data_IF_925581095349
#
_entry.id   IF_925581095349
#
_cell.length_a   1.000
_cell.length_b   1.000
_cell.length_c   1.000
_cell.angle_alpha   90.00
_cell.angle_beta   90.00
_cell.angle_gamma   90.00
#
_symmetry.space_group_name_H-M   'P 1'
#
loop_
_entity.id
_entity.type
_entity.pdbx_description
1 polymer ?
#
# COMPACT_ATOMS: atom_id res chain seq x y z
N UNK A 1 7.03 -30.47 19.63
CA UNK A 1 6.93 -29.64 18.30
C UNK A 1 5.87 -28.99 18.49
N UNK A 2 4.07 -29.39 18.58
CA UNK A 2 3.14 -28.83 18.31
C UNK A 2 3.09 -27.34 19.59
N UNK A 3 3.48 -26.85 20.28
CA UNK A 3 3.40 -26.37 21.55
C UNK A 3 4.16 -25.07 21.09
N UNK A 4 5.61 -25.66 20.82
CA UNK A 4 6.52 -24.44 21.11
C UNK A 4 7.05 -24.15 19.29
N UNK A 5 7.22 -24.84 18.42
CA UNK A 5 7.88 -24.49 17.24
C UNK A 5 6.71 -24.41 15.88
N UNK A 6 5.31 -24.53 15.99
CA UNK A 6 4.33 -24.32 15.10
C UNK A 6 4.49 -22.19 15.14
N UNK A 7 4.31 -22.44 13.65
CA UNK A 7 4.47 -20.87 13.10
C UNK A 7 3.59 -20.26 13.91
N UNK A 8 1.79 -20.80 13.61
CA UNK A 8 0.74 -20.31 14.02
C UNK A 8 1.12 -19.69 15.42
N UNK A 9 1.84 -19.75 16.05
CA UNK A 9 2.18 -19.37 17.50
C UNK A 9 3.70 -18.81 18.13
N UNK A 10 4.25 -18.65 16.84
CA UNK A 10 5.63 -17.43 16.90
C UNK A 10 5.64 -16.74 15.84
N UNK A 11 4.44 -15.87 16.06
CA UNK A 11 4.36 -15.08 14.79
C UNK A 11 5.34 -13.76 15.31
N UNK A 12 5.35 -13.27 16.36
CA UNK A 12 6.20 -12.02 17.17
C UNK A 12 7.57 -12.27 16.95
N UNK A 13 8.49 -11.77 16.89
CA UNK A 13 10.16 -11.80 17.22
C UNK A 13 10.37 -11.40 18.44
N UNK A 14 11.40 -12.55 18.89
CA UNK A 14 11.60 -12.49 20.48
C UNK A 14 12.80 -10.76 20.53
N UNK A 15 13.12 -10.89 19.94
CA UNK A 15 14.01 -9.20 19.74
C UNK A 15 13.03 -8.31 20.19
N UNK A 16 12.10 -7.83 19.34
CA UNK A 16 11.46 -6.82 19.45
C UNK A 16 9.69 -6.71 19.73
N UNK A 17 9.58 -7.83 19.71
CA UNK A 17 7.82 -8.11 19.86
C UNK A 17 7.04 -7.53 18.72
N UNK A 18 7.44 -7.16 17.40
CA UNK A 18 7.32 -7.17 16.31
C UNK A 18 6.41 -8.26 15.47
N UNK A 19 5.93 -8.54 14.76
CA UNK A 19 5.13 -9.55 13.89
C UNK A 19 6.65 -9.95 12.67
N UNK A 20 6.97 -11.08 12.47
CA UNK A 20 7.47 -11.55 11.72
C UNK A 20 7.24 -12.10 10.48
N UNK A 21 5.58 -12.34 10.89
CA UNK A 21 5.02 -12.76 9.19
C UNK A 21 4.35 -11.28 9.06
N UNK A 22 5.15 -10.84 7.94
CA UNK A 22 3.95 -9.73 7.02
C UNK A 22 3.84 -9.97 5.76
N UNK A 23 2.90 -9.67 5.12
CA UNK A 23 2.84 -9.69 3.74
C UNK A 23 4.05 -9.64 2.74
N UNK A 24 4.37 -10.08 1.90
CA UNK A 24 4.89 -9.83 0.44
C UNK A 24 5.27 -9.73 -0.67
N UNK A 25 5.72 -9.25 -1.51
CA UNK A 25 5.37 -9.69 -3.63
C UNK A 25 4.01 -9.62 -3.53
N UNK A 26 3.55 -10.73 -4.41
CA UNK A 26 2.16 -10.12 -4.65
C UNK A 26 1.15 -10.34 -3.85
N UNK A 27 1.54 -10.84 -2.64
CA UNK A 27 -0.03 -10.62 -1.03
C UNK A 27 0.17 -8.98 -1.11
N UNK A 28 1.53 -7.82 -1.41
CA UNK A 28 1.33 -6.62 -1.02
C UNK A 28 0.63 -6.00 -2.21
N UNK A 29 1.24 -6.62 -3.70
CA UNK A 29 0.82 -6.02 -4.79
C UNK A 29 -1.03 -5.99 -4.86
N UNK A 30 -1.59 -7.28 -4.64
CA UNK A 30 -2.97 -7.75 -4.79
C UNK A 30 -3.48 -6.64 -3.73
N UNK A 31 -2.88 -6.63 -2.24
CA UNK A 31 -4.14 -5.66 -1.49
C UNK A 31 -3.76 -4.04 -2.15
N UNK A 32 -2.58 -3.66 -2.83
CA UNK A 32 -2.58 -2.70 -3.19
C UNK A 32 -3.37 -2.12 -4.02
N UNK A 33 -3.57 -3.19 -5.11
CA UNK A 33 -4.20 -3.15 -5.82
C UNK A 33 -5.84 -2.45 -5.75
N UNK A 34 -6.20 -3.68 -4.74
CA UNK A 34 -7.74 -3.79 -4.14
C UNK A 34 -7.46 -2.69 -3.27
N UNK A 35 -7.04 -1.70 -3.04
CA UNK A 35 -7.41 -0.51 -2.20
C UNK A 35 -7.06 1.03 -3.10
N UNK A 36 -6.70 0.44 -4.31
CA UNK A 36 -6.78 1.32 -5.23
C UNK A 36 -7.93 2.11 -5.69
N UNK A 37 -7.77 3.86 -5.02
CA UNK A 37 -8.72 4.73 -6.10
C UNK A 37 -8.28 5.07 -7.49
N UNK A 38 -9.73 5.56 -8.10
CA UNK A 38 -9.69 5.94 -9.52
C UNK A 38 -11.11 6.54 -9.58
N UNK A 39 -10.72 8.11 -9.96
CA UNK A 39 -12.13 8.59 -10.22
C UNK A 39 -12.34 8.64 -11.52
N UNK A 40 -13.42 8.65 -11.89
CA UNK A 40 -14.18 9.04 -12.98
C UNK A 40 -14.75 7.53 -13.58
N UNK A 41 -14.96 6.58 -12.62
CA UNK A 41 -14.76 4.85 -12.85
C UNK A 41 -16.56 5.37 -13.06
N UNK A 42 -17.29 4.05 -13.64
CA UNK A 42 -18.30 3.60 -13.93
C UNK A 42 -18.99 3.49 -12.72
N UNK A 43 -20.10 4.32 -11.97
CA UNK A 43 -21.34 4.21 -11.23
C UNK A 43 -20.63 4.63 -9.93
N UNK A 44 -19.49 6.12 -10.52
CA UNK A 44 -19.15 6.80 -9.14
C UNK A 44 -20.17 7.37 -8.57
N UNK A 45 -20.14 7.43 -7.37
CA UNK A 45 -21.19 8.07 -6.49
C UNK A 45 -22.43 8.01 -5.65
N UNK A 46 -22.40 6.17 -6.43
CA UNK A 46 -23.91 5.70 -6.26
C UNK A 46 -23.61 5.68 -4.37
N UNK A 47 -24.79 5.28 -4.14
CA UNK A 47 -25.33 4.72 -2.55
C UNK A 47 -25.65 3.62 -2.41
N UNK A 48 -25.29 2.80 -1.84
CA UNK A 48 -26.12 1.52 -1.42
C UNK A 48 -26.43 1.37 0.28
N UNK A 49 -27.26 0.64 0.04
CA UNK A 49 -27.50 0.16 1.68
C UNK A 49 -27.41 -0.53 2.17
N UNK A 50 -26.59 -1.75 1.85
CA UNK A 50 -25.50 -2.90 2.23
C UNK A 50 -24.59 -2.99 1.68
N UNK A 51 -23.63 -4.30 2.47
CA UNK A 51 -22.55 -4.77 1.53
C UNK A 51 -22.75 -5.67 0.31
N UNK A 52 -24.00 -6.62 0.91
CA UNK A 52 -24.35 -7.66 -0.25
C UNK A 52 -25.05 -6.76 -1.39
N UNK A 53 -25.40 -5.71 -1.58
CA UNK A 53 -26.13 -4.97 -2.74
C UNK A 53 -24.87 -4.24 -3.84
N UNK A 54 -23.73 -3.93 -3.16
CA UNK A 54 -22.52 -3.39 -3.65
C UNK A 54 -21.48 -5.02 -3.74
N UNK A 55 -21.73 -6.02 -3.62
CA UNK A 55 -21.04 -6.89 -4.44
C UNK A 55 -21.79 -7.49 -4.87
N UNK A 56 -23.07 -7.40 -5.90
CA UNK A 56 -23.89 -7.54 -6.61
C UNK A 56 -23.85 -6.67 -7.59
N UNK A 57 -23.51 -4.97 -7.71
CA UNK A 57 -23.61 -4.52 -8.68
C UNK A 57 -21.94 -4.39 -9.09
N UNK A 58 -21.36 -5.01 -8.12
CA UNK A 58 -19.68 -5.29 -8.65
C UNK A 58 -19.95 -6.55 -10.02
N UNK A 59 -20.46 -7.81 -9.05
CA UNK A 59 -20.74 -8.52 -10.03
C UNK A 59 -21.15 -8.67 -11.69
N UNK A 60 -21.95 -7.68 -11.20
CA UNK A 60 -23.52 -6.94 -12.47
C UNK A 60 -21.99 -6.36 -13.60
N UNK A 61 -20.95 -5.59 -13.00
CA UNK A 61 -19.88 -4.52 -13.76
C UNK A 61 -21.04 -3.24 -13.57
N UNK A 62 -22.04 -3.10 -12.73
CA UNK A 62 -22.51 -1.56 -12.79
C UNK A 62 -21.49 -0.18 -11.83
N UNK A 63 -20.71 -1.32 -11.14
CA UNK A 63 -19.39 -0.72 -10.35
C UNK A 63 -18.33 -1.25 -10.52
N UNK A 64 -17.26 -0.58 -10.36
CA UNK A 64 -15.77 -1.37 -10.68
C UNK A 64 -15.00 -1.31 -9.31
N UNK A 65 -14.05 -2.22 -9.21
CA UNK A 65 -13.19 -2.28 -7.74
C UNK A 65 -12.55 -1.57 -7.32
N UNK A 66 -12.63 0.08 -7.79
CA UNK A 66 -12.17 1.06 -7.50
C UNK A 66 -12.82 2.41 -7.13
N UNK A 67 -14.29 2.21 -7.87
CA UNK A 67 -15.54 2.76 -7.49
C UNK A 67 -15.57 3.31 -6.44
N UNK A 68 -15.25 5.01 -6.27
CA UNK A 68 -15.66 5.66 -5.46
C UNK A 68 -17.27 5.42 -4.75
N UNK A 69 -17.90 5.22 -3.81
CA UNK A 69 -19.26 5.08 -3.83
C UNK A 69 -19.61 5.49 -2.17
N UNK A 70 -20.57 5.29 -1.92
CA UNK A 70 -21.17 5.53 -0.71
C UNK A 70 -22.12 4.14 -0.59
N UNK A 71 -22.03 4.24 1.51
CA UNK A 71 -22.51 3.08 1.76
C UNK A 71 -23.34 3.20 3.13
N UNK A 72 -24.39 2.99 3.07
CA UNK A 72 -24.39 2.78 4.98
C UNK A 72 -23.94 2.79 5.94
N UNK A 73 -23.58 3.39 6.99
CA UNK A 73 -22.23 2.86 7.87
C UNK A 73 -22.60 1.67 8.78
N UNK A 74 -24.42 1.86 8.96
CA UNK A 74 -24.82 0.88 9.89
C UNK A 74 -24.38 -0.53 9.19
N UNK A 75 -24.86 -0.55 8.26
CA UNK A 75 -24.66 -1.62 7.24
C UNK A 75 -23.20 -2.48 7.29
N UNK A 76 -22.13 -1.80 7.81
CA UNK A 76 -20.42 -2.48 7.68
C UNK A 76 -20.69 -3.43 9.24
N UNK A 77 -21.54 -3.17 9.86
CA UNK A 77 -21.85 -3.52 11.70
C UNK A 77 -20.73 -3.68 12.42
N UNK A 78 -19.77 -2.34 12.11
CA UNK A 78 -18.72 -2.08 12.56
C UNK A 78 -18.83 -1.66 13.80
N UNK A 79 -18.20 -2.47 14.79
CA UNK A 79 -18.36 -1.84 16.54
C UNK A 79 -17.43 -0.95 17.24
N UNK A 80 -16.62 -0.21 16.06
CA UNK A 80 -15.78 1.00 16.21
C UNK A 80 -16.73 2.23 16.22
N UNK A 81 -17.87 2.29 15.51
CA UNK A 81 -18.28 3.62 14.84
C UNK A 81 -19.24 3.69 16.17
N UNK A 82 -19.07 5.74 16.40
CA UNK A 82 -19.75 5.94 16.92
C UNK A 82 -21.23 6.02 16.44
N UNK A 83 -22.16 6.25 17.64
CA UNK A 83 -23.83 6.28 17.28
C UNK A 83 -23.94 7.36 15.81
N UNK A 84 -23.28 8.63 16.18
CA UNK A 84 -23.31 9.37 14.83
C UNK A 84 -23.18 8.98 13.55
N UNK A 85 -21.88 8.17 13.44
CA UNK A 85 -21.29 7.70 12.52
C UNK A 85 -22.16 6.43 11.69
N UNK A 86 -22.96 5.72 12.93
CA UNK A 86 -23.37 4.81 12.20
C UNK A 86 -25.20 5.37 11.49
N UNK A 87 -25.71 6.75 11.87
CA UNK A 87 -26.66 7.24 11.10
C UNK A 87 -26.10 7.91 9.99
N UNK A 88 -24.95 7.72 9.53
CA UNK A 88 -24.11 8.60 8.07
C UNK A 88 -23.86 7.85 7.19
N UNK A 89 -23.57 8.34 5.50
CA UNK A 89 -22.73 7.77 4.79
C UNK A 89 -21.68 7.26 4.95
N UNK A 90 -20.94 6.07 4.66
CA UNK A 90 -19.27 6.24 4.76
C UNK A 90 -18.78 6.21 3.24
N UNK A 91 -17.95 7.16 2.90
CA UNK A 91 -17.36 7.13 1.56
C UNK A 91 -16.54 6.13 1.43
N UNK A 92 -16.43 5.54 0.42
CA UNK A 92 -15.14 4.33 0.38
C UNK A 92 -15.43 3.47 -1.38
N UNK A 93 -14.30 2.51 -1.38
CA UNK A 93 -14.61 1.87 -2.83
C UNK A 93 -15.45 0.15 -2.40
N UNK A 94 -15.22 -0.37 -3.59
CA UNK A 94 -15.89 -2.10 -3.43
C UNK A 94 -14.65 -2.51 -3.00
N UNK A 95 -13.64 -2.22 -3.50
CA UNK A 95 -12.05 -2.81 -2.63
C UNK A 95 -12.02 -2.42 -1.48
N UNK A 96 -11.91 -1.27 -0.90
CA UNK A 96 -11.54 -1.32 0.56
C UNK A 96 -13.05 -1.75 1.76
N UNK A 97 -14.17 -2.15 0.86
CA UNK A 97 -15.10 -2.98 1.74
C UNK A 97 -14.33 -4.88 1.23
N UNK A 98 -14.54 -4.66 0.76
CA UNK A 98 -14.30 -6.05 0.35
C UNK A 98 -12.94 -6.46 1.64
N UNK A 99 -11.52 -5.46 1.10
CA UNK A 99 -10.91 -5.86 2.42
C UNK A 99 -10.84 -5.65 3.57
N UNK A 100 -11.74 -4.58 3.91
CA UNK A 100 -12.27 -4.38 5.70
C UNK A 100 -13.36 -6.15 6.15
N UNK A 101 -13.32 -6.75 4.88
CA UNK A 101 -14.54 -8.02 5.55
C UNK A 101 -13.06 -9.35 6.17
N UNK A 102 -11.79 -9.13 6.18
CA UNK A 102 -10.72 -9.52 6.72
C UNK A 102 -10.74 -9.42 8.30
N UNK A 103 -11.51 -8.31 8.52
CA UNK A 103 -11.19 -7.91 9.96
C UNK A 103 -12.60 -8.30 10.82
N UNK A 104 -12.43 -8.78 11.94
CA UNK A 104 -13.33 -8.53 12.91
C UNK A 104 -13.94 -7.71 13.54
N UNK A 105 -15.61 -7.65 13.56
CA UNK A 105 -15.74 -5.97 13.97
C UNK A 105 -15.46 -5.74 14.93
N UNK A 106 -14.31 -5.83 15.53
CA UNK A 106 -13.85 -4.54 17.11
C UNK A 106 -12.67 -3.80 16.30
N UNK A 107 -11.77 -4.34 15.07
CA UNK A 107 -10.90 -3.30 14.39
C UNK A 107 -11.67 -2.10 13.89
N UNK A 108 -11.12 -1.18 13.81
CA UNK A 108 -11.59 -0.35 12.85
C UNK A 108 -11.35 -0.02 11.35
N UNK A 109 -12.67 0.68 10.79
CA UNK A 109 -12.65 0.23 9.26
C UNK A 109 -11.24 1.31 8.83
N UNK A 110 -11.26 0.48 7.86
CA UNK A 110 -9.93 1.43 7.08
C UNK A 110 -10.05 1.45 6.01
N UNK A 111 -9.90 2.88 5.92
CA UNK A 111 -10.59 3.84 4.66
C UNK A 111 -9.11 4.59 3.84
N UNK A 112 -8.09 4.91 4.61
CA UNK A 112 -6.71 5.46 4.81
C UNK A 112 -5.61 4.50 5.03
N UNK A 113 -4.64 5.38 4.44
CA UNK A 113 -2.78 4.53 5.31
C UNK A 113 -2.44 5.33 6.34
N UNK A 114 -3.03 6.16 6.79
CA UNK A 114 -3.00 7.30 7.90
C UNK A 114 -2.95 6.45 8.99
N UNK A 115 -2.03 6.15 10.27
CA UNK A 115 -1.67 5.97 11.20
C UNK A 115 -2.82 5.88 12.60
N UNK A 116 -3.44 7.55 12.33
CA UNK A 116 -4.70 7.46 13.23
C UNK A 116 -5.62 6.86 12.98
N UNK A 117 -5.65 6.73 11.48
CA UNK A 117 -7.31 5.91 10.66
C UNK A 117 -7.15 4.05 11.46
N UNK A 118 -5.83 4.00 11.77
CA UNK A 118 -5.60 2.49 12.22
C UNK A 118 -6.11 2.37 14.00
N UNK A 119 -6.45 3.36 14.49
CA UNK A 119 -7.42 3.37 15.68
C UNK A 119 -8.45 3.80 15.69
N UNK A 120 -9.17 4.75 14.82
CA UNK A 120 -10.10 4.93 14.69
C UNK A 120 -10.74 5.46 13.34
N UNK A 121 -12.11 5.29 12.48
CA UNK A 121 -12.24 6.06 11.42
C UNK A 121 -12.26 7.14 11.52
N UNK A 122 -11.90 7.71 10.76
CA UNK A 122 -11.93 9.67 10.47
C UNK A 122 -13.11 9.61 10.47
N UNK A 123 -13.95 11.24 10.77
CA UNK A 123 -15.26 11.93 10.45
C UNK A 123 -15.34 12.54 8.91
N UNK A 124 -13.97 12.64 9.11
CA UNK A 124 -14.21 13.40 7.19
C UNK A 124 -14.62 12.53 6.04
N UNK A 125 -14.82 10.90 6.51
CA UNK A 125 -15.34 10.27 5.67
C UNK A 125 -16.91 9.64 5.53
N UNK A 126 -16.82 10.45 6.61
CA UNK A 126 -18.74 10.15 6.54
C UNK A 126 -19.71 11.55 6.57
N UNK A 127 -20.68 11.20 5.83
CA UNK A 127 -21.38 12.29 5.11
C UNK A 127 -23.24 12.17 5.33
N UNK A 128 -23.54 13.06 6.62
CA UNK A 128 -24.55 12.96 6.27
C UNK A 128 -26.24 12.64 5.29
N UNK A 129 -27.40 12.29 5.56
CA UNK A 129 -27.98 11.46 4.70
C UNK A 129 -28.35 12.57 4.17
N UNK A 130 -28.87 12.14 2.67
CA UNK A 130 -29.29 13.82 2.27
C UNK A 130 -28.13 14.15 1.05
N UNK A 131 -27.16 14.06 1.49
CA UNK A 131 -25.27 14.83 0.78
C UNK A 131 -25.76 14.34 -0.38
N UNK A 132 -25.36 15.26 -1.59
CA UNK A 132 -25.16 14.74 -2.84
C UNK A 132 -23.66 14.61 -2.99
N UNK A 133 -23.54 13.07 -2.93
CA UNK A 133 -22.28 12.15 -2.51
C UNK A 133 -21.32 12.60 -4.10
N UNK A 134 -21.95 12.46 -5.28
CA UNK A 134 -21.16 12.56 -6.40
C UNK A 134 -20.49 14.25 -6.44
N UNK A 135 -20.93 15.24 -5.77
CA UNK A 135 -20.51 16.41 -6.13
C UNK A 135 -19.30 16.32 -4.84
N UNK A 136 -19.58 15.66 -3.81
CA UNK A 136 -18.54 15.50 -2.55
C UNK A 136 -17.64 14.74 -3.44
N UNK A 137 -17.67 13.75 -3.81
CA UNK A 137 -16.52 12.92 -4.07
C UNK A 137 -15.98 13.56 -5.43
N UNK A 138 -16.53 14.37 -6.16
CA UNK A 138 -15.62 14.97 -7.39
C UNK A 138 -14.67 16.39 -6.57
N UNK A 139 -14.57 16.67 -5.47
CA UNK A 139 -14.01 17.69 -5.03
C UNK A 139 -13.06 17.14 -3.74
N UNK A 140 -12.72 16.24 -3.74
CA UNK A 140 -12.04 14.98 -3.01
C UNK A 140 -10.95 14.43 -3.54
N UNK A 141 -9.53 14.77 -3.02
CA UNK A 141 -8.79 14.54 -3.71
C UNK A 141 -8.74 12.39 -4.05
N UNK A 142 -7.49 11.72 -4.21
CA UNK A 142 -7.82 10.28 -4.12
C UNK A 142 -6.89 10.06 -3.12
N UNK A 143 -7.64 9.00 -2.45
CA UNK A 143 -6.82 8.41 -0.90
C UNK A 143 -5.80 7.38 -2.02
N UNK A 144 -4.59 7.92 -0.85
CA UNK A 144 -3.28 6.57 -1.12
C UNK A 144 -3.81 4.99 -0.77
N UNK A 145 -3.65 4.26 -1.35
CA UNK A 145 -3.42 2.90 -1.56
C UNK A 145 -2.43 2.30 0.09
N UNK A 146 -2.94 0.96 0.43
CA UNK A 146 -2.04 0.07 1.10
C UNK A 146 -0.80 0.34 0.80
N UNK A 147 0.37 0.59 1.12
CA UNK A 147 1.91 -0.35 1.18
C UNK A 147 1.88 -1.33 1.78
N UNK A 148 3.25 -1.61 1.57
CA UNK A 148 4.08 -2.87 2.43
C UNK A 148 4.07 -2.58 3.55
N UNK A 149 4.39 -0.96 4.09
CA UNK A 149 4.60 -0.22 5.28
C UNK A 149 2.85 -0.11 5.88
N UNK A 150 1.77 0.29 5.44
CA UNK A 150 0.59 0.06 6.03
C UNK A 150 0.58 -1.05 6.71
N UNK A 151 0.31 -2.03 5.47
CA UNK A 151 -0.09 -3.26 6.11
C UNK A 151 0.50 -3.96 6.78
N UNK A 152 2.12 -3.81 7.30
CA UNK A 152 2.47 -3.77 8.44
C UNK A 152 1.97 -3.11 10.33
N UNK A 153 1.82 -1.95 9.66
CA UNK A 153 1.68 -1.16 10.64
C UNK A 153 0.00 -1.48 10.92
N UNK A 154 -0.65 -2.29 9.82
CA UNK A 154 -2.17 -2.39 10.62
C UNK A 154 -2.33 -4.22 11.25
N UNK A 155 -1.19 -4.75 10.71
CA UNK A 155 -1.03 -6.04 11.74
C UNK A 155 -0.14 -5.92 12.91
N UNK A 156 0.44 -4.53 12.81
CA UNK A 156 0.74 -4.43 14.42
C UNK A 156 0.02 -4.06 15.45
N UNK A 157 -1.05 -2.97 14.95
CA UNK A 157 -2.69 -2.51 15.37
C UNK A 157 -3.38 -3.94 15.63
N UNK A 158 -3.80 -4.65 14.81
CA UNK A 158 -4.80 -5.79 14.68
C UNK A 158 -3.75 -6.51 16.19
N UNK A 159 -2.34 -7.20 16.61
CA UNK A 159 -2.16 -7.37 17.40
C UNK A 159 -2.37 -6.99 18.67
N UNK A 160 -2.50 -5.95 18.90
CA UNK A 160 -2.63 -5.27 20.50
C UNK A 160 -4.14 -5.38 20.54
N UNK A 161 -5.23 -5.71 19.63
CA UNK A 161 -6.90 -5.56 19.75
C UNK A 161 -7.11 -7.41 19.95
N UNK A 162 -6.80 -8.32 19.20
CA UNK A 162 -6.96 -9.10 18.91
C UNK A 162 -6.17 -10.15 19.83
N UNK A 163 -6.99 -11.27 20.04
CA UNK A 163 -5.89 -12.48 20.62
C UNK A 163 -5.38 -13.64 19.71
N UNK A 164 -4.18 -13.57 20.26
CA UNK A 164 -3.24 -14.07 19.41
C UNK A 164 -3.39 -15.70 18.85
N UNK A 165 -4.58 -16.17 19.08
CA UNK A 165 -5.42 -17.55 18.40
C UNK A 165 -5.99 -17.28 16.81
N UNK A 166 -6.33 -15.66 17.15
CA UNK A 166 -6.90 -15.35 15.62
C UNK A 166 -6.64 -14.87 14.83
N UNK A 167 -5.30 -14.05 15.16
CA UNK A 167 -4.24 -13.32 14.18
C UNK A 167 -3.85 -14.37 13.12
N UNK A 168 -3.70 -15.57 13.02
CA UNK A 168 -3.14 -16.43 12.10
C UNK A 168 -4.23 -16.17 11.01
N UNK A 169 -5.21 -16.23 11.11
CA UNK A 169 -6.49 -16.45 10.37
C UNK A 169 -6.80 -15.75 9.66
N UNK A 170 -6.62 -14.23 10.65
CA UNK A 170 -6.70 -12.95 9.62
C UNK A 170 -5.26 -12.60 8.92
N UNK A 171 -4.04 -13.22 9.17
CA UNK A 171 -3.00 -13.36 8.30
C UNK A 171 -3.22 -14.25 6.89
N UNK A 172 -4.24 -15.40 7.27
CA UNK A 172 -4.08 -16.22 6.06
C UNK A 172 -5.37 -15.48 5.23
N UNK A 173 -6.35 -14.61 5.85
CA UNK A 173 -7.38 -14.40 4.72
C UNK A 173 -6.58 -13.47 4.00
N UNK A 174 -5.50 -12.28 4.57
CA UNK A 174 -5.25 -11.14 4.10
C UNK A 174 -3.65 -11.80 2.86
N UNK A 175 -2.95 -12.43 3.44
CA UNK A 175 -2.38 -13.90 2.41
C UNK A 175 -3.50 -13.97 0.95
N UNK A 176 -4.58 -14.85 1.27
CA UNK A 176 -5.39 -15.33 -0.46
C UNK A 176 -6.27 -14.10 -0.74
N UNK A 177 -6.29 -13.11 -0.30
CA UNK A 177 -7.47 -12.09 -0.74
C UNK A 177 -5.69 -11.36 -1.65
N UNK A 178 -4.98 -11.18 -0.88
CA UNK A 178 -3.40 -10.60 -1.81
C UNK A 178 -3.00 -11.63 -3.13
N UNK A 179 -3.18 -12.74 -2.73
CA UNK A 179 -3.08 -13.43 -4.10
C UNK A 179 -4.04 -13.09 -4.92
N UNK A 180 -4.88 -13.66 -4.58
CA UNK A 180 -6.34 -13.41 -5.80
C UNK A 180 -6.69 -12.42 -6.34
N UNK A 181 -6.26 -10.93 -6.07
CA UNK A 181 -6.93 -9.55 -6.28
C UNK A 181 -4.93 -9.21 -7.15
N UNK A 182 -4.18 -10.01 -6.62
CA UNK A 182 -2.74 -9.71 -7.70
C UNK A 182 -3.17 -10.72 -9.27
N UNK A 183 -3.72 -11.42 -8.78
CA UNK A 183 -3.69 -12.44 -10.05
C UNK A 183 -5.08 -11.77 -10.70
N UNK A 184 -6.20 -11.44 -10.50
CA UNK A 184 -6.94 -10.64 -11.29
C UNK A 184 -6.62 -8.98 -11.61
N UNK A 185 -5.55 -8.56 -11.00
CA UNK A 185 -5.37 -7.41 -11.82
C UNK A 185 -4.32 -7.63 -12.19
N UNK A 186 -3.76 -8.90 -12.70
CA UNK A 186 -2.68 -9.44 -14.38
C UNK A 186 -1.92 -7.80 -14.36
N UNK A 187 -1.46 -7.28 -13.51
CA UNK A 187 -0.03 -6.44 -13.59
C UNK A 187 1.17 -7.82 -14.18
N UNK A 188 1.50 -6.80 -15.34
CA UNK A 188 2.92 -7.72 -15.97
C UNK A 188 4.03 -6.10 -16.33
N UNK A 189 5.40 -6.68 -16.37
CA UNK A 189 6.04 -5.65 -16.65
C UNK A 189 6.76 -6.01 -17.86
N UNK A 190 7.04 -5.08 -18.92
CA UNK A 190 7.67 -5.50 -19.96
C UNK A 190 9.03 -4.62 -19.90
N UNK A 191 9.71 -5.68 -20.88
CA UNK A 191 11.43 -4.68 -21.04
C UNK A 191 11.38 -3.26 -21.36
N UNK A 192 9.98 -2.94 -22.20
CA UNK A 192 10.25 -1.62 -23.16
C UNK A 192 9.67 -0.72 -21.66
N UNK A 193 8.89 -1.24 -20.60
CA UNK A 193 8.73 -0.47 -19.73
C UNK A 193 9.62 0.31 -18.99
N UNK A 194 10.43 -0.19 -19.16
CA UNK A 194 12.29 0.18 -18.38
C UNK A 194 12.34 1.26 -19.18
N UNK A 195 12.65 2.55 -19.02
CA UNK A 195 12.74 4.08 -19.42
C UNK A 195 14.04 4.02 -18.87
N UNK A 196 14.68 4.65 -19.89
CA UNK A 196 16.19 4.71 -19.81
C UNK A 196 16.41 6.24 -20.10
N UNK A 197 16.58 6.79 -18.39
CA UNK A 197 16.85 8.59 -18.44
C UNK A 197 17.58 9.25 -19.23
N UNK A 198 17.36 9.98 -19.80
CA UNK A 198 17.71 10.52 -21.30
C UNK A 198 19.16 11.16 -20.04
N UNK A 199 18.99 11.92 -19.32
CA UNK A 199 20.86 12.18 -19.25
C UNK A 199 21.95 11.33 -18.75
N UNK A 200 21.58 9.90 -19.04
CA UNK A 200 22.50 8.55 -19.43
C UNK A 200 23.80 8.77 -19.52
N UNK A 201 23.99 9.45 -20.93
CA UNK A 201 24.83 9.80 -22.12
C UNK A 201 25.92 10.61 -21.40
N UNK A 202 24.90 11.63 -20.82
CA UNK A 202 25.91 13.19 -20.21
C UNK A 202 26.80 12.34 -18.81
N UNK A 203 25.83 11.49 -18.11
CA UNK A 203 26.60 11.14 -16.71
C UNK A 203 28.03 10.29 -17.37
N UNK A 204 27.72 9.60 -18.22
CA UNK A 204 28.88 8.78 -18.97
C UNK A 204 29.62 9.55 -19.32
N UNK A 205 29.25 10.48 -20.26
CA UNK A 205 30.87 11.78 -20.39
C UNK A 205 31.38 12.11 -19.54
N UNK A 206 30.86 12.80 -18.40
CA UNK A 206 31.74 13.24 -17.79
C UNK A 206 32.55 12.36 -16.88
N UNK A 207 31.64 11.30 -16.45
CA UNK A 207 32.63 10.36 -15.82
C UNK A 207 34.17 9.73 -16.55
N UNK A 208 33.71 9.55 -17.79
CA UNK A 208 34.99 8.94 -18.51
C UNK A 208 36.02 10.31 -18.92
N UNK A 209 35.72 11.60 -19.53
CA UNK A 209 36.41 12.33 -18.70
C UNK A 209 36.92 12.73 -17.84
N UNK A 210 36.61 12.63 -16.22
CA UNK A 210 37.39 12.74 -15.20
C UNK A 210 38.19 11.44 -15.41
N UNK A 211 37.99 9.75 -15.72
CA UNK A 211 38.64 9.10 -15.67
C UNK A 211 39.85 9.12 -16.60
N UNK A 212 39.88 10.06 -17.45
CA UNK A 212 41.23 10.55 -18.33
C UNK A 212 42.09 11.50 -17.76
N UNK A 213 41.33 12.14 -16.58
CA UNK A 213 42.34 13.31 -15.94
C UNK A 213 42.78 12.22 -15.05
N UNK A 214 42.19 11.44 -13.96
CA UNK A 214 43.19 10.32 -13.08
C UNK A 214 43.69 9.41 -13.97
N UNK A 215 44.05 9.04 -14.88
CA UNK A 215 44.91 8.12 -15.77
C UNK A 215 46.01 8.89 -16.11
N UNK A 216 45.98 9.98 -17.01
CA UNK A 216 47.25 11.05 -17.23
C UNK A 216 47.83 11.80 -15.93
N UNK A 217 46.97 11.79 -14.80
CA UNK A 217 47.89 12.06 -13.54
C UNK A 217 49.26 10.85 -13.17
N UNK A 218 48.33 9.44 -13.24
CA UNK A 218 49.15 8.51 -12.84
C UNK A 218 49.99 8.10 -14.33
N UNK A 219 49.37 8.40 -14.97
CA UNK A 219 50.83 8.01 -16.30
C UNK A 219 51.96 9.02 -16.36
N UNK A 220 51.73 10.35 -15.22
CA UNK A 220 52.87 11.43 -15.21
C UNK A 220 53.58 10.82 -13.74
N UNK A 221 52.93 9.67 -13.33
CA UNK A 221 54.02 9.70 -11.88
C UNK A 221 53.47 10.20 -10.98
N UNK A 222 52.14 11.23 -10.68
CA UNK A 222 51.43 11.89 -9.80
C UNK A 222 51.10 11.40 -8.95
N UNK A 223 50.23 10.47 -8.98
CA UNK A 223 49.54 9.11 -8.14
C UNK A 223 49.76 7.72 -8.00
N UNK A 224 49.98 7.40 -7.27
CA UNK A 224 50.12 5.61 -6.56
C UNK A 224 49.28 4.87 -7.43
N UNK A 225 49.50 3.91 -7.32
CA UNK A 225 48.29 2.81 -7.79
C UNK A 225 47.35 3.02 -6.75
N UNK A 226 47.27 2.63 -5.39
CA UNK A 226 46.05 3.10 -4.81
C UNK A 226 45.33 4.21 -4.71
N UNK A 227 46.03 5.95 -4.90
CA UNK A 227 45.48 6.54 -4.96
C UNK A 227 44.90 6.67 -6.25
N UNK A 228 45.01 6.18 -7.53
CA UNK A 228 44.19 6.06 -8.13
C UNK A 228 43.23 5.65 -8.41
N UNK A 229 43.43 4.60 -7.29
CA UNK A 229 42.14 3.11 -7.30
C UNK A 229 40.75 3.88 -6.56
N UNK A 230 41.35 4.52 -5.63
CA UNK A 230 40.19 5.35 -4.67
C UNK A 230 39.94 6.53 -5.16
N UNK A 231 40.79 7.08 -5.99
CA UNK A 231 40.02 8.44 -6.94
C UNK A 231 39.04 7.97 -8.02
N UNK A 232 39.44 6.54 -8.69
CA UNK A 232 38.48 6.11 -9.59
C UNK A 232 37.12 5.71 -8.81
N UNK A 233 36.92 5.00 -7.58
CA UNK A 233 35.96 4.75 -7.10
C UNK A 233 35.12 6.08 -6.30
N UNK A 234 35.65 6.96 -6.32
CA UNK A 234 35.66 7.93 -5.34
C UNK A 234 34.30 8.94 -6.59
N UNK A 235 34.97 9.45 -7.84
CA UNK A 235 34.15 9.47 -9.07
C UNK A 235 33.03 8.69 -9.56
N UNK A 236 33.41 7.34 -9.17
CA UNK A 236 31.76 7.00 -9.77
C UNK A 236 30.92 6.96 -8.49
N UNK A 237 31.34 7.48 -7.00
CA UNK A 237 29.87 7.17 -6.49
C UNK A 237 29.47 8.54 -6.72
N UNK A 238 29.94 9.90 -6.85
CA UNK A 238 29.59 10.53 -7.14
C UNK A 238 28.68 10.90 -8.06
N UNK A 239 28.84 10.50 -9.10
CA UNK A 239 27.49 10.26 -10.14
C UNK A 239 26.18 9.83 -9.72
N UNK A 240 26.28 8.88 -9.22
CA UNK A 240 25.05 7.72 -8.74
C UNK A 240 24.58 9.09 -7.17
N UNK A 241 25.58 9.74 -6.73
CA UNK A 241 24.39 10.71 -5.61
C UNK A 241 23.69 11.73 -5.86
N UNK A 242 23.53 12.36 -7.32
CA UNK A 242 22.53 12.99 -7.40
C UNK A 242 20.94 12.68 -7.90
N UNK A 243 20.77 11.22 -8.05
CA UNK A 243 19.82 10.28 -8.18
C UNK A 243 19.07 10.58 -6.88
N UNK A 244 19.55 10.50 -5.83
CA UNK A 244 18.82 10.10 -4.44
C UNK A 244 18.59 11.08 -3.98
N UNK A 245 18.72 12.43 -4.31
CA UNK A 245 17.94 13.49 -3.98
C UNK A 245 16.98 14.63 -5.27
N UNK A 246 16.28 13.66 -5.93
CA UNK A 246 14.98 13.73 -6.91
C UNK A 246 14.04 12.95 -7.06
#
# INVERSE_FOLDING_TARGET
>A
ARQLMLGSRNILGPKDGKPIVTPSQDMVLGNYYLTTEKADQIGEGTVFADVNEVLMAYYNKTVNLHTRMAICASALKNKTFTEEQNNMYLVTTVGKIIFNQIFEGEFPYLNDPDKASLKATPMKYFLPYGTDIKEHIKNQPLIKQFTKKTLGAIIDEYFKICPVDEIHVMLDRLKNQGFYYSTIAGITVSAYDIQIPQDKYHLFDDADEHLEVIKNLYNKGKLTEHERYTAVILSLIHISEPTRHS
#
